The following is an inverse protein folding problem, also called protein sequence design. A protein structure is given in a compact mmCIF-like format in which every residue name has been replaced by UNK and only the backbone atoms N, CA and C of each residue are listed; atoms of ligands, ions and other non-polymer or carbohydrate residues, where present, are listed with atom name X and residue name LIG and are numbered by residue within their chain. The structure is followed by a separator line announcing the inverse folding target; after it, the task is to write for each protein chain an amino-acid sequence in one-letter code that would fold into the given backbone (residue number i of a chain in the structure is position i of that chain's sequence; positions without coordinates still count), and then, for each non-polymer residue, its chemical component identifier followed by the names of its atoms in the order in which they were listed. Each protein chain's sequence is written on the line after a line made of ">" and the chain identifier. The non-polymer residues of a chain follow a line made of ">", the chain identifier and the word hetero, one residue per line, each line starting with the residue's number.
data_IF_294333548816
#
_entry.id   IF_294333548816
#
_cell.length_a   1.000
_cell.length_b   1.000
_cell.length_c   1.000
_cell.angle_alpha   90.00
_cell.angle_beta   90.00
_cell.angle_gamma   90.00
#
_symmetry.space_group_name_H-M   'P 1'
#
loop_
_entity.id
_entity.type
_entity.pdbx_description
1 polymer ?
#
# COMPACT_ATOMS: atom_id res chain seq x y z
N UNK A 1 12.04 18.11 9.54
CA UNK A 1 12.97 19.14 8.53
C UNK A 1 13.58 17.76 7.60
N UNK A 2 14.58 17.65 7.94
CA UNK A 2 15.66 16.64 7.22
C UNK A 2 15.27 15.77 6.50
N UNK A 3 14.32 14.70 7.21
CA UNK A 3 13.81 13.93 6.66
C UNK A 3 12.92 13.63 5.68
N UNK A 4 11.76 15.23 6.07
CA UNK A 4 10.88 15.31 5.03
C UNK A 4 11.21 15.48 3.58
N UNK A 5 12.70 16.59 4.15
CA UNK A 5 13.14 16.61 2.82
C UNK A 5 13.75 15.49 1.69
N UNK A 6 14.68 14.65 2.72
CA UNK A 6 14.78 13.46 1.83
C UNK A 6 13.55 12.19 1.41
N UNK A 7 12.55 12.17 2.34
CA UNK A 7 11.39 11.31 2.18
C UNK A 7 11.18 11.82 0.63
N UNK A 8 10.85 13.61 0.04
CA UNK A 8 10.29 14.12 -0.55
C UNK A 8 11.69 13.91 -1.76
N UNK A 9 12.75 13.91 -1.12
CA UNK A 9 13.60 13.99 -2.69
C UNK A 9 13.90 12.47 -3.50
N UNK A 10 13.39 11.00 -2.33
CA UNK A 10 13.39 9.77 -2.74
C UNK A 10 11.90 9.52 -3.29
N UNK A 11 10.60 10.06 -3.23
CA UNK A 11 9.39 10.54 -4.13
C UNK A 11 10.07 10.93 -5.32
N UNK A 12 10.36 11.93 -5.41
CA UNK A 12 10.58 12.72 -6.85
C UNK A 12 11.41 12.18 -7.85
N UNK A 13 12.53 11.03 -7.19
CA UNK A 13 13.20 10.34 -7.96
C UNK A 13 12.66 9.27 -8.31
N UNK A 14 11.82 8.88 -7.38
CA UNK A 14 10.85 7.12 -7.85
C UNK A 14 9.94 7.90 -8.95
N UNK A 15 9.25 8.62 -8.60
CA UNK A 15 8.48 9.25 -9.64
C UNK A 15 8.68 9.41 -11.23
N UNK A 16 10.36 10.12 -11.32
CA UNK A 16 10.68 10.05 -12.19
C UNK A 16 11.41 8.85 -12.92
N UNK A 17 11.38 7.75 -12.31
CA UNK A 17 11.79 6.08 -12.33
C UNK A 17 10.61 5.58 -13.30
N UNK A 18 9.39 6.01 -13.05
CA UNK A 18 7.87 5.46 -12.77
C UNK A 18 7.64 6.03 -14.45
N UNK A 19 8.01 7.60 -14.93
CA UNK A 19 7.57 8.37 -16.23
C UNK A 19 8.19 7.24 -17.24
N UNK A 20 9.86 6.71 -16.57
CA UNK A 20 10.39 5.63 -18.00
C UNK A 20 10.29 4.32 -17.90
N UNK A 21 9.58 4.39 -17.51
CA UNK A 21 8.92 2.45 -17.21
C UNK A 21 7.54 2.74 -18.59
N UNK A 22 7.39 1.64 -19.57
CA UNK A 22 6.66 1.23 -20.71
C UNK A 22 5.07 1.00 -19.61
N UNK A 23 3.92 1.64 -19.62
CA UNK A 23 3.01 1.11 -19.59
C UNK A 23 2.70 -0.17 -19.84
N UNK A 24 1.82 -0.98 -18.77
CA UNK A 24 1.30 -2.49 -18.60
C UNK A 24 0.44 -3.04 -18.99
N UNK A 25 -0.27 -2.69 -20.63
CA UNK A 25 -1.53 -3.36 -20.58
C UNK A 25 -1.68 -4.85 -19.71
N UNK A 26 -3.13 -4.83 -18.45
CA UNK A 26 -3.41 -5.44 -17.78
C UNK A 26 -5.03 -6.11 -17.64
N UNK A 27 -5.50 -7.00 -17.36
CA UNK A 27 -6.76 -7.41 -17.70
C UNK A 27 -7.74 -7.04 -16.16
N UNK A 28 -8.83 -6.41 -16.74
CA UNK A 28 -9.74 -5.95 -15.88
C UNK A 28 -9.73 -6.30 -14.40
N UNK A 29 -9.53 -7.76 -13.90
CA UNK A 29 -9.66 -8.21 -12.52
C UNK A 29 -8.41 -7.08 -12.14
N UNK A 30 -6.93 -6.85 -13.05
CA UNK A 30 -6.15 -7.02 -12.09
C UNK A 30 -6.42 -5.20 -11.78
N UNK A 31 -6.42 -4.57 -12.82
CA UNK A 31 -6.89 -3.21 -12.22
C UNK A 31 -7.45 -3.10 -11.45
N UNK A 32 -8.47 -3.72 -11.07
CA UNK A 32 -9.79 -3.37 -9.86
C UNK A 32 -8.95 -3.98 -8.35
N UNK A 33 -7.87 -5.16 -8.16
CA UNK A 33 -7.05 -5.07 -7.63
C UNK A 33 -6.47 -4.55 -7.37
N UNK A 34 -5.12 -3.45 -8.13
CA UNK A 34 -4.68 -2.66 -7.93
C UNK A 34 -5.34 -1.10 -7.45
N UNK A 35 -6.66 -0.89 -7.97
CA UNK A 35 -7.33 0.60 -7.42
C UNK A 35 -7.46 0.11 -5.74
N UNK A 36 -8.36 -1.53 -5.18
CA UNK A 36 -8.77 -1.38 -4.25
C UNK A 36 -7.22 -1.72 -3.35
N UNK A 37 -6.12 -2.32 -3.44
CA UNK A 37 -5.04 -2.00 -3.06
C UNK A 37 -4.53 -0.59 -2.55
N UNK A 38 -4.79 0.32 -3.39
CA UNK A 38 -4.74 1.99 -2.84
C UNK A 38 -5.57 2.48 -2.09
N UNK A 39 -6.41 2.08 -2.52
CA UNK A 39 -7.55 2.51 -1.39
C UNK A 39 -7.26 1.90 0.12
N UNK A 40 -7.43 0.76 -0.12
CA UNK A 40 -6.86 0.58 1.26
C UNK A 40 -5.77 0.44 1.70
N UNK A 41 -4.85 1.03 1.36
CA UNK A 41 -3.50 1.59 1.41
C UNK A 41 -4.19 3.04 2.26
N UNK A 42 -4.46 3.93 1.74
CA UNK A 42 -5.53 5.27 2.33
C UNK A 42 -6.09 4.76 3.52
N UNK A 43 -7.24 4.09 3.43
CA UNK A 43 -8.13 3.38 4.56
C UNK A 43 -6.70 3.09 5.86
N UNK A 44 -5.97 2.04 5.81
CA UNK A 44 -4.65 2.20 6.67
C UNK A 44 -4.20 3.46 7.41
N UNK A 45 -3.89 4.26 6.44
CA UNK A 45 -3.00 5.78 6.58
C UNK A 45 -4.30 6.43 7.62
N UNK A 46 -4.91 6.70 7.33
CA UNK A 46 -6.49 7.20 7.81
C UNK A 46 -6.46 7.12 9.26
N UNK A 47 -6.52 5.64 9.34
CA UNK A 47 -6.77 5.14 10.66
C UNK A 47 -5.45 4.93 11.40
N UNK A 48 -4.28 4.59 10.74
CA UNK A 48 -2.86 4.63 11.75
C UNK A 48 -2.69 6.42 12.19
N UNK A 49 -3.43 7.88 11.39
CA UNK A 49 -3.30 8.82 11.84
C UNK A 49 -4.33 8.77 12.67
N UNK A 50 -5.48 8.20 12.95
CA UNK A 50 -6.77 8.44 14.01
C UNK A 50 -6.09 7.98 15.26
N UNK A 51 -4.93 6.34 15.23
CA UNK A 51 -4.55 5.76 16.35
C UNK A 51 -3.53 6.71 17.08
N UNK A 52 -2.46 7.39 16.33
CA UNK A 52 -1.67 8.53 16.63
C UNK A 52 -2.10 9.43 17.64
N UNK A 53 -3.59 9.91 16.54
CA UNK A 53 -3.68 11.38 17.57
C UNK A 53 -4.67 11.29 18.64
N UNK A 54 -5.59 9.85 18.70
CA UNK A 54 -6.74 9.87 19.53
C UNK A 54 -6.24 9.28 20.92
N UNK A 55 -4.36 8.83 21.30
CA UNK A 55 -4.28 8.30 22.07
C UNK A 55 -4.31 6.39 22.06
N UNK A 56 -4.77 5.89 20.99
CA UNK A 56 -5.21 5.07 21.08
C UNK A 56 -3.87 3.78 20.49
N UNK A 57 -3.02 4.29 20.59
CA UNK A 57 -1.59 3.63 19.94
C UNK A 57 -1.01 2.60 21.16
N UNK A 58 -1.19 2.49 22.39
CA UNK A 58 -1.53 1.40 23.55
C UNK A 58 -3.03 0.80 23.72
N UNK A 59 -4.06 1.16 23.11
CA UNK A 59 -4.84 0.53 23.16
C UNK A 59 -5.02 -0.95 23.42
N UNK A 60 -4.79 -1.38 22.08
CA UNK A 60 -3.73 -3.10 22.07
C UNK A 60 -2.28 -3.07 23.21
N UNK A 61 -2.39 -3.20 23.93
CA UNK A 61 -0.88 -3.56 24.19
C UNK A 61 0.24 -4.63 23.84
N UNK A 62 -0.79 -5.77 23.83
CA UNK A 62 0.28 -6.98 22.88
C UNK A 62 0.07 -7.01 21.38
N UNK A 63 0.97 -7.92 21.10
CA UNK A 63 1.24 -8.43 19.36
C UNK A 63 1.93 -9.75 19.47
N UNK A 64 1.26 -10.56 18.62
CA UNK A 64 0.55 -10.08 17.36
C UNK A 64 -1.40 -10.64 18.02
N UNK A 65 -1.23 -10.91 19.42
CA UNK A 65 -2.84 -10.54 19.94
C UNK A 65 -3.25 -9.39 20.44
N UNK A 66 -4.32 -8.81 20.24
CA UNK A 66 -4.63 -7.80 21.40
C UNK A 66 -5.47 -8.30 23.05
N UNK A 67 -4.98 -8.15 23.40
CA UNK A 67 -5.85 -8.39 24.93
C UNK A 67 -5.65 -10.05 25.42
N UNK A 68 -4.81 -10.99 24.88
CA UNK A 68 -4.99 -12.47 24.64
C UNK A 68 -5.88 -13.19 24.00
N UNK A 69 -6.13 -12.52 22.50
CA UNK A 69 -7.21 -13.20 21.88
C UNK A 69 -7.34 -12.31 20.14
N UNK A 70 -7.92 -12.61 19.03
CA UNK A 70 -7.06 -12.38 17.94
C UNK A 70 -8.75 -11.50 17.34
N UNK A 71 -9.92 -12.04 18.05
CA UNK A 71 -10.61 -10.93 18.37
C UNK A 71 -11.84 -10.43 19.26
N UNK A 72 -11.14 -9.39 20.04
CA UNK A 72 -11.31 -8.73 21.09
C UNK A 72 -12.91 -8.21 20.95
N UNK A 73 -13.20 -7.62 21.90
CA UNK A 73 -14.89 -7.10 22.10
C UNK A 73 -14.81 -5.84 21.78
N UNK A 74 -15.29 -5.17 20.72
CA UNK A 74 -14.97 -3.90 20.52
C UNK A 74 -15.36 -2.43 21.31
N UNK A 75 -15.81 -2.42 22.19
CA UNK A 75 -16.64 -1.69 23.20
C UNK A 75 -15.95 -0.30 23.24
N UNK A 76 -15.07 -0.61 23.77
CA UNK A 76 -13.67 0.55 24.00
C UNK A 76 -13.56 0.97 22.33
N UNK A 77 -13.71 2.40 22.31
CA UNK A 77 -13.67 3.39 20.98
C UNK A 77 -12.18 3.18 20.93
N UNK A 78 -11.31 3.54 21.84
CA UNK A 78 -9.82 3.44 21.48
C UNK A 78 -9.32 1.94 20.83
N UNK A 79 -9.59 1.06 21.78
CA UNK A 79 -9.29 -0.16 21.50
C UNK A 79 -9.60 -0.62 19.62
N UNK A 80 -10.96 -0.41 19.65
CA UNK A 80 -11.64 -0.15 17.96
C UNK A 80 -10.78 -0.06 16.96
N UNK A 81 -10.33 1.68 17.30
CA UNK A 81 -9.64 2.15 16.19
C UNK A 81 -8.30 1.45 16.20
N UNK A 82 -7.91 0.78 17.21
CA UNK A 82 -5.89 0.58 16.69
C UNK A 82 -6.26 -0.91 16.25
N UNK A 83 -7.31 -1.88 16.61
CA UNK A 83 -7.78 -3.19 16.19
C UNK A 83 -8.28 -2.69 14.41
N UNK A 84 -9.11 -1.78 14.00
CA UNK A 84 -8.92 -1.67 12.83
C UNK A 84 -7.76 -1.22 11.64
N UNK A 85 -6.92 -0.36 12.56
CA UNK A 85 -5.76 -0.08 11.73
C UNK A 85 -5.18 -1.43 11.84
N UNK A 86 -4.87 -2.27 12.59
CA UNK A 86 -4.25 -3.43 12.54
C UNK A 86 -4.88 -4.56 11.49
N UNK A 87 -6.18 -4.58 11.40
CA UNK A 87 -7.21 -5.47 10.42
C UNK A 87 -6.74 -4.78 9.27
N UNK A 88 -6.40 -3.44 8.76
CA UNK A 88 -6.64 -2.96 7.39
C UNK A 88 -5.40 -2.98 6.90
N UNK A 89 -3.83 -3.00 8.26
CA UNK A 89 -2.92 -3.55 7.82
C UNK A 89 -2.59 -4.78 7.10
N UNK A 90 -3.45 -5.96 7.77
CA UNK A 90 -3.08 -7.49 7.59
C UNK A 90 -3.76 -7.66 6.22
N UNK A 91 -4.69 -7.17 5.75
CA UNK A 91 -5.56 -7.17 4.86
C UNK A 91 -5.17 -6.68 3.72
N UNK A 92 -4.17 -5.40 3.92
CA UNK A 92 -3.42 -4.91 2.63
C UNK A 92 -1.85 -5.69 2.40
N UNK A 93 -1.25 -6.33 3.68
CA UNK A 93 -0.36 -7.78 3.60
C UNK A 93 -0.48 -8.61 2.53
N UNK A 94 -1.76 -9.12 2.77
CA UNK A 94 -2.73 -10.23 1.66
C UNK A 94 -2.97 -9.86 0.58
N UNK A 95 -3.76 -8.62 0.40
CA UNK A 95 -3.75 -8.40 -1.24
C UNK A 95 -1.96 -7.89 -2.18
N UNK A 96 -1.39 -7.53 -1.15
CA UNK A 96 0.45 -7.16 -1.53
C UNK A 96 0.46 -8.58 -2.30
N UNK A 97 0.66 -9.68 -1.42
CA UNK A 97 0.78 -11.13 -1.96
C UNK A 97 0.04 -11.72 -2.86
N UNK A 98 -1.20 -11.28 -3.23
CA UNK A 98 -2.01 -11.85 -4.13
C UNK A 98 -1.10 -10.86 -5.31
N UNK A 99 -1.34 -9.44 -5.62
CA UNK A 99 -0.61 -8.75 -6.50
C UNK A 99 0.70 -9.21 -7.54
N UNK A 100 1.33 -9.49 -6.15
CA UNK A 100 2.50 -10.07 -6.42
C UNK A 100 2.87 -11.28 -7.18
N UNK A 101 2.05 -12.37 -6.46
CA UNK A 101 1.91 -13.37 -7.16
C UNK A 101 1.38 -13.77 -8.32
N UNK A 102 0.00 -12.38 -8.91
CA UNK A 102 -0.96 -12.66 -9.98
C UNK A 102 0.03 -11.80 -10.85
N UNK A 103 0.62 -10.88 -10.61
CA UNK A 103 1.59 -10.00 -11.58
C UNK A 103 2.86 -10.75 -11.96
N UNK A 104 3.45 -11.80 -11.06
CA UNK A 104 4.16 -12.98 -12.02
C UNK A 104 4.03 -13.89 -12.65
N UNK A 105 2.41 -14.23 -12.32
CA UNK A 105 1.84 -15.55 -13.31
C UNK A 105 1.63 -14.70 -14.57
N UNK A 106 1.15 -13.33 -14.92
CA UNK A 106 0.75 -12.50 -15.71
C UNK A 106 1.94 -12.67 -16.61
N UNK A 107 3.36 -12.77 -16.25
CA UNK A 107 4.67 -11.95 -17.22
C UNK A 107 5.11 -10.43 -16.67
N UNK A 108 4.42 -9.49 -15.99
CA UNK A 108 4.59 -8.36 -15.50
C UNK A 108 5.80 -7.56 -15.15
N UNK A 109 6.85 -8.09 -15.32
CA UNK A 109 8.20 -7.95 -14.85
C UNK A 109 8.23 -6.66 -14.07
N UNK A 110 8.12 -5.52 -14.88
CA UNK A 110 7.69 -4.39 -14.18
C UNK A 110 7.05 -4.17 -12.92
N UNK A 111 5.68 -4.80 -12.91
CA UNK A 111 4.94 -4.85 -11.77
C UNK A 111 5.54 -5.82 -10.88
N UNK A 112 5.89 -6.94 -11.18
CA UNK A 112 6.58 -8.14 -9.97
C UNK A 112 7.48 -7.44 -9.23
N UNK A 113 8.59 -6.52 -10.16
CA UNK A 113 9.32 -6.45 -8.95
C UNK A 113 9.18 -5.40 -7.90
N UNK A 114 7.93 -4.23 -8.39
CA UNK A 114 7.58 -3.42 -7.49
C UNK A 114 6.64 -3.74 -6.31
N UNK A 115 5.75 -4.64 -7.06
CA UNK A 115 5.00 -5.42 -5.84
C UNK A 115 5.76 -6.38 -4.42
N UNK A 116 7.37 -6.67 -5.21
CA UNK A 116 7.86 -7.59 -4.14
C UNK A 116 8.65 -6.53 -3.31
N UNK A 117 9.15 -5.33 -4.06
CA UNK A 117 9.32 -4.40 -2.65
C UNK A 117 8.75 -4.16 -1.78
N UNK A 118 6.81 -3.60 -2.75
CA UNK A 118 6.04 -3.53 -1.51
C UNK A 118 5.95 -4.36 -0.80
N UNK A 119 5.49 -5.72 -0.64
CA UNK A 119 5.78 -6.76 0.00
C UNK A 119 6.79 -6.50 1.60
N UNK A 120 8.14 -6.31 1.14
CA UNK A 120 9.14 -6.39 2.00
C UNK A 120 8.77 -4.88 2.67
N UNK A 121 8.73 -4.00 2.18
CA UNK A 121 8.07 -2.69 2.94
C UNK A 121 7.11 -2.56 3.98
N UNK A 122 5.95 -3.60 3.57
CA UNK A 122 5.05 -4.04 4.86
C UNK A 122 5.51 -4.95 5.44
N UNK A 123 6.41 -5.78 5.30
CA UNK A 123 6.79 -6.88 6.53
C UNK A 123 7.87 -5.60 7.45
N UNK A 124 8.34 -4.68 6.99
CA UNK A 124 9.31 -3.54 7.80
C UNK A 124 8.32 -3.12 8.52
N UNK A 125 6.86 -2.42 7.76
CA UNK A 125 5.79 -2.14 8.41
C UNK A 125 5.65 -2.52 9.64
N UNK A 126 5.03 -3.99 9.58
CA UNK A 126 4.56 -4.54 10.54
C UNK A 126 5.22 -4.73 11.72
N UNK A 127 7.12 -5.13 11.37
CA UNK A 127 7.46 -5.04 12.35
C UNK A 127 7.82 -3.75 13.16
N UNK A 128 7.68 -2.80 12.43
CA UNK A 128 8.02 -1.28 13.05
C UNK A 128 6.76 -1.32 14.11
N UNK A 129 5.81 -1.26 13.63
CA UNK A 129 4.59 -1.99 14.24
C UNK A 129 4.34 -2.30 15.97
N UNK A 130 4.87 -3.38 15.55
CA UNK A 130 5.14 -4.21 16.67
C UNK A 130 6.00 -3.73 17.36
N UNK A 131 7.02 -3.52 17.47
CA UNK A 131 8.61 -2.25 17.96
C UNK A 131 7.28 -0.94 18.83
N UNK A 132 6.52 -0.11 17.76
CA UNK A 132 5.74 0.79 18.52
C UNK A 132 5.02 0.53 19.57
N UNK A 133 4.36 -0.82 19.47
CA UNK A 133 3.72 -1.30 20.69
C UNK A 133 4.48 -1.88 21.99
N UNK A 134 5.59 -3.04 21.58
CA UNK A 134 6.01 -3.49 22.52
C UNK A 134 7.16 -2.81 23.36
N UNK A 135 7.64 -1.33 22.79
CA UNK A 135 8.40 -0.44 22.95
C UNK A 135 7.92 1.15 23.80
N UNK A 136 6.49 0.76 23.83
CA UNK A 136 5.69 2.05 24.70
C UNK A 136 6.22 3.31 23.92
N UNK A 137 5.75 2.52 22.37
CA UNK A 137 5.55 4.54 21.45
C UNK A 137 6.78 5.16 21.51
N UNK A 138 8.42 4.73 21.44
CA UNK A 138 9.08 5.65 21.54
C UNK A 138 9.64 6.52 20.04
N UNK A 139 9.60 7.59 20.57
CA UNK A 139 9.72 8.48 18.52
C UNK A 139 10.31 8.38 17.55
N UNK A 140 11.36 7.51 17.99
CA UNK A 140 12.13 6.84 16.46
C UNK A 140 11.42 5.95 15.98
N UNK A 141 10.82 5.34 16.66
CA UNK A 141 10.06 4.08 16.00
C UNK A 141 8.73 4.26 15.51
N UNK A 142 8.10 5.20 15.85
CA UNK A 142 6.92 6.04 15.02
C UNK A 142 7.03 6.79 14.42
N UNK A 143 8.59 7.41 14.10
CA UNK A 143 8.67 8.50 12.98
C UNK A 143 9.42 7.00 11.78
N UNK A 144 10.08 5.94 11.94
CA UNK A 144 10.45 4.81 11.24
C UNK A 144 9.11 4.62 10.37
N UNK A 145 8.23 4.38 11.52
CA UNK A 145 7.02 3.09 11.13
C UNK A 145 5.83 3.95 9.84
N UNK A 146 6.28 5.59 10.50
CA UNK A 146 5.28 6.60 9.30
C UNK A 146 6.46 6.71 7.68
N UNK A 147 7.69 6.98 8.41
CA UNK A 147 8.50 7.21 6.85
C UNK A 147 8.26 5.78 5.98
N UNK A 148 8.50 4.86 6.69
CA UNK A 148 8.25 3.64 5.76
C UNK A 148 7.26 2.87 5.18
N UNK A 149 5.69 3.82 6.13
CA UNK A 149 4.26 3.77 5.30
C UNK A 149 4.05 4.51 4.00
N UNK A 150 4.91 5.66 3.77
CA UNK A 150 4.85 6.65 2.70
C UNK A 150 5.47 5.93 1.69
N UNK A 151 6.82 5.25 1.99
CA UNK A 151 7.69 4.87 0.86
C UNK A 151 6.61 3.99 -0.01
N UNK A 152 5.96 2.52 0.98
CA UNK A 152 4.75 1.66 0.07
C UNK A 152 3.98 2.39 -0.19
N UNK A 153 3.25 3.68 0.69
CA UNK A 153 1.95 4.16 -0.65
C UNK A 153 2.51 4.60 -2.08
N UNK A 154 4.10 5.27 -1.84
CA UNK A 154 4.51 5.90 -3.30
C UNK A 154 4.56 4.68 -4.29
N UNK A 155 5.03 3.72 -3.62
CA UNK A 155 5.04 2.04 -4.35
C UNK A 155 3.85 1.70 -5.52
N UNK A 156 2.65 2.14 -4.23
CA UNK A 156 1.45 1.49 -4.61
C UNK A 156 1.13 2.85 -5.32
N UNK A 157 1.05 3.75 -5.49
CA UNK A 157 0.44 4.73 -6.20
C UNK A 157 1.55 4.59 -8.15
N UNK A 158 2.34 4.39 -7.63
CA UNK A 158 2.98 4.10 -9.08
C UNK A 158 2.98 2.63 -9.75
N UNK A 159 2.48 1.78 -8.94
CA UNK A 159 1.75 0.69 -9.72
C UNK A 159 0.95 0.59 -10.29
N UNK A 160 -0.52 1.45 -9.51
CA UNK A 160 -1.81 2.22 -10.15
C UNK A 160 -1.47 2.92 -11.28
N UNK A 161 -0.22 4.26 -11.26
CA UNK A 161 -0.39 4.47 -12.61
C UNK A 161 0.24 3.37 -13.42
N UNK A 162 0.65 2.88 -13.55
CA UNK A 162 1.77 2.01 -14.40
C UNK A 162 0.43 1.05 -15.09
N UNK A 163 -0.33 0.49 -14.28
CA UNK A 163 -1.95 0.01 -14.54
C UNK A 163 -3.12 0.76 -15.33
N UNK A 164 -3.30 1.72 -14.37
CA UNK A 164 -3.78 2.36 -15.41
C UNK A 164 -3.97 3.42 -16.69
N UNK A 165 -2.89 3.43 -16.99
CA UNK A 165 -2.02 4.14 -18.32
C UNK A 165 -1.58 3.28 -18.58
N UNK A 166 -1.37 1.72 -18.87
CA UNK A 166 -1.62 0.69 -19.79
C UNK A 166 -3.21 0.56 -20.12
N UNK A 167 -4.24 0.94 -19.19
CA UNK A 167 -5.47 0.30 -19.70
C UNK A 167 -5.97 1.06 -20.79
N UNK A 168 -5.31 2.62 -20.41
CA UNK A 168 -5.43 3.78 -21.29
C UNK A 168 -5.24 3.43 -23.03
N UNK A 169 -4.14 3.24 -22.84
CA UNK A 169 -3.32 3.19 -23.99
C UNK A 169 -3.85 1.68 -25.02
N UNK A 170 -4.48 1.41 -23.97
CA UNK A 170 -5.24 -0.55 -25.14
C UNK A 170 -6.70 0.13 -25.50
N UNK A 171 -7.01 1.12 -24.71
CA UNK A 171 -8.64 1.42 -25.47
C UNK A 171 -8.29 2.08 -26.68
N UNK A 172 -7.22 2.59 -26.65
CA UNK A 172 -7.20 3.58 -27.52
C UNK A 172 -6.53 2.98 -28.85
N UNK A 173 -6.01 2.35 -28.95
CA UNK A 173 -5.39 1.01 -29.43
C UNK A 173 -6.71 0.64 -30.47
N UNK A 174 -7.76 -0.20 -29.68
CA UNK A 174 -8.65 -0.59 -30.09
C UNK A 174 -9.78 0.06 -30.97
N UNK A 175 -10.10 1.22 -30.18
CA UNK A 175 -11.12 2.25 -31.12
C UNK A 175 -10.22 2.70 -32.23
N UNK A 176 -8.65 2.77 -32.57
CA UNK A 176 -8.60 3.43 -33.73
C UNK A 176 -8.19 2.00 -34.71
N UNK A 177 -8.22 1.20 -34.21
CA UNK A 177 -8.89 -0.15 -35.15
C UNK A 177 -9.74 -0.32 -36.36
N UNK A 178 -10.73 -0.22 -34.97
CA UNK A 178 -12.69 -0.36 -35.17
C UNK A 178 -12.51 0.96 -36.04
N UNK A 179 -12.31 2.49 -35.82
CA UNK A 179 -12.35 3.36 -36.59
C UNK A 179 -11.93 3.27 -38.36
N UNK A 180 -10.44 2.67 -38.39
CA UNK A 180 -9.58 1.97 -39.89
C UNK A 180 -10.72 1.03 -40.65
N UNK A 181 -11.44 0.37 -39.86
CA UNK A 181 -12.18 -1.07 -40.18
C UNK A 181 -13.59 -0.16 -41.01
N UNK A 182 -14.36 0.58 -40.65
CA UNK A 182 -15.61 0.96 -40.77
C UNK A 182 -15.36 2.04 -41.98
N UNK A 183 -14.02 2.67 -42.20
CA UNK A 183 -13.55 3.69 -43.28
C UNK A 183 -13.20 3.01 -44.73
N UNK A 184 -13.09 1.60 -45.14
CA UNK A 184 -12.93 0.87 -45.91
C UNK A 184 -14.20 0.04 -46.56
#
# INVERSE_FOLDING_TARGET
>A
LGTALVLLSLMILMVQRYQGCRPVETGGGFHLLAVSLWLLAIGTMVTAAMTAKSGASLACYEWPSCDGTFFPALDDPLLRIHYIHRTLAALTGIGLLVMLFWSRAGGWSGISSRALLACLLVAVQIGLGAVVILREVPRWSQSAHQATGVLLFVVLSGILWLVVRGRLQGNEGHAGLSGARSAV
#
